data_IF_809883451590
#
_entry.id   IF_809883451590
#
_cell.length_a   1.000
_cell.length_b   1.000
_cell.length_c   1.000
_cell.angle_alpha   90.00
_cell.angle_beta   90.00
_cell.angle_gamma   90.00
#
_symmetry.space_group_name_H-M   'P 1'
#
loop_
_entity.id
_entity.type
_entity.pdbx_description
1 polymer ?
#
# COMPACT_ATOMS: atom_id res chain seq x y z
N UNK A 1 1.02 -28.20 -21.74
CA UNK A 1 0.93 -28.29 -20.55
C UNK A 1 2.24 -28.85 -20.04
N UNK A 2 2.60 -27.74 -19.33
CA UNK A 2 3.72 -28.15 -18.34
C UNK A 2 3.48 -28.18 -16.77
N UNK A 3 3.58 -29.06 -16.41
CA UNK A 3 3.31 -29.47 -14.62
C UNK A 3 4.09 -28.72 -13.94
N UNK A 4 2.97 -27.45 -13.76
CA UNK A 4 3.69 -26.60 -11.97
C UNK A 4 4.12 -27.81 -11.02
N UNK A 5 5.17 -28.02 -10.58
CA UNK A 5 5.41 -29.06 -9.44
C UNK A 5 5.23 -27.82 -8.54
N UNK A 6 4.35 -28.26 -7.96
CA UNK A 6 3.94 -26.99 -6.42
C UNK A 6 4.42 -27.50 -5.49
N UNK A 7 5.88 -26.17 -5.14
CA UNK A 7 6.54 -26.63 -4.38
C UNK A 7 6.10 -26.59 -2.59
N UNK A 8 6.02 -27.79 -2.10
CA UNK A 8 5.42 -27.87 -1.17
C UNK A 8 6.53 -26.94 0.18
N UNK A 9 6.13 -26.17 0.32
CA UNK A 9 7.20 -25.92 2.04
C UNK A 9 6.68 -23.99 2.38
N UNK A 10 5.60 -24.04 2.57
CA UNK A 10 5.52 -22.38 2.69
C UNK A 10 4.54 -22.73 4.21
N UNK A 11 4.18 -23.38 4.75
CA UNK A 11 3.46 -23.43 6.21
C UNK A 11 4.76 -22.59 7.56
N UNK A 12 4.37 -22.02 7.29
CA UNK A 12 5.37 -21.28 8.53
C UNK A 12 4.16 -20.13 8.91
N UNK A 13 3.25 -20.40 10.08
CA UNK A 13 2.84 -19.54 10.93
C UNK A 13 3.69 -18.63 11.34
N UNK A 14 2.54 -17.08 10.51
CA UNK A 14 3.40 -15.95 10.74
C UNK A 14 3.75 -15.80 12.64
N UNK A 15 5.51 -15.92 12.30
CA UNK A 15 5.88 -15.55 13.84
C UNK A 15 5.22 -14.44 15.00
N UNK A 16 5.73 -14.80 15.97
CA UNK A 16 5.09 -14.33 17.14
C UNK A 16 5.34 -12.88 17.24
N UNK A 17 6.86 -12.93 16.81
CA UNK A 17 7.37 -11.19 16.43
C UNK A 17 6.75 -10.57 15.08
N UNK A 18 6.26 -10.92 14.68
CA UNK A 18 5.64 -10.55 13.40
C UNK A 18 4.30 -9.77 13.92
N UNK A 19 3.67 -10.81 14.80
CA UNK A 19 2.37 -10.57 14.89
C UNK A 19 2.29 -9.55 16.40
N UNK A 20 3.82 -9.40 17.41
CA UNK A 20 3.67 -8.18 18.08
C UNK A 20 4.18 -7.16 17.08
N UNK A 21 4.77 -6.88 16.45
CA UNK A 21 4.86 -6.00 15.36
C UNK A 21 3.94 -5.38 14.74
N UNK A 22 2.71 -6.11 14.45
CA UNK A 22 1.42 -5.92 14.19
C UNK A 22 0.62 -5.37 15.27
N UNK A 23 0.45 -6.17 16.32
CA UNK A 23 0.01 -5.76 18.16
C UNK A 23 0.38 -4.18 18.33
N UNK A 24 1.88 -4.14 17.95
CA UNK A 24 2.24 -3.09 18.30
C UNK A 24 1.81 -1.69 17.89
N UNK A 25 1.66 -1.76 16.17
CA UNK A 25 1.23 -0.47 15.30
C UNK A 25 -0.21 -0.53 15.51
N UNK A 26 -0.91 -1.51 16.00
CA UNK A 26 -2.16 -1.09 16.05
C UNK A 26 -2.64 -0.37 17.69
N UNK A 27 -1.66 -1.42 18.71
CA UNK A 27 -2.01 -0.70 20.25
C UNK A 27 -1.46 0.98 19.99
N UNK A 28 -0.82 1.61 19.23
CA UNK A 28 -0.25 2.60 18.77
C UNK A 28 -1.74 3.73 18.54
N UNK A 29 -2.63 2.80 17.33
CA UNK A 29 -3.50 3.91 16.79
C UNK A 29 -4.16 3.73 17.72
N UNK A 30 -4.97 2.69 18.67
CA UNK A 30 -6.03 2.33 19.68
C UNK A 30 -5.47 2.99 20.60
N UNK A 31 -4.40 3.33 20.81
CA UNK A 31 -3.66 3.98 22.07
C UNK A 31 -4.32 5.70 22.34
N UNK A 32 -3.69 6.03 20.56
CA UNK A 32 -4.29 7.80 20.33
C UNK A 32 -5.60 8.55 20.39
N UNK A 33 -6.57 7.43 19.95
CA UNK A 33 -7.92 7.53 19.56
C UNK A 33 -8.67 7.56 20.94
N UNK A 34 -9.95 8.38 21.42
CA UNK A 34 -10.44 8.39 22.47
C UNK A 34 -12.09 8.06 21.97
N UNK A 35 -12.42 7.57 22.58
CA UNK A 35 -13.84 7.38 22.34
C UNK A 35 -14.51 7.67 21.47
N UNK A 36 -15.13 9.06 20.86
CA UNK A 36 -15.80 9.51 20.13
C UNK A 36 -15.10 9.47 19.10
N UNK A 37 -13.81 9.40 18.62
CA UNK A 37 -12.65 9.44 17.38
C UNK A 37 -12.56 7.95 16.62
N UNK A 38 -12.76 6.64 17.65
CA UNK A 38 -13.48 5.46 17.52
C UNK A 38 -14.36 5.18 17.00
N UNK A 39 -15.27 5.80 17.20
CA UNK A 39 -16.83 5.19 16.21
C UNK A 39 -16.26 6.26 14.88
N UNK A 40 -15.88 7.55 14.85
CA UNK A 40 -15.68 8.54 13.28
C UNK A 40 -14.69 7.13 12.65
N UNK A 41 -13.59 6.61 13.19
CA UNK A 41 -12.69 6.31 12.37
C UNK A 41 -13.54 5.11 11.70
N UNK A 42 -13.91 4.14 12.57
CA UNK A 42 -14.67 2.86 12.11
C UNK A 42 -15.57 3.20 10.87
N UNK A 43 -16.40 4.29 11.05
CA UNK A 43 -17.06 4.64 9.98
C UNK A 43 -16.37 5.00 8.42
N UNK A 44 -15.16 5.86 8.96
CA UNK A 44 -14.66 6.06 8.02
C UNK A 44 -13.50 4.66 7.12
N UNK A 45 -13.02 4.34 8.11
CA UNK A 45 -12.54 1.98 7.64
C UNK A 45 -14.03 1.71 6.66
N UNK A 46 -15.33 1.72 7.04
CA UNK A 46 -16.37 1.11 6.79
C UNK A 46 -16.78 1.74 5.10
N UNK A 47 -16.67 3.26 4.95
CA UNK A 47 -16.66 4.21 4.17
C UNK A 47 -15.47 3.48 3.22
N UNK A 48 -14.23 3.98 3.71
CA UNK A 48 -13.27 3.28 2.46
C UNK A 48 -13.66 1.83 2.05
N UNK A 49 -14.18 0.55 2.83
CA UNK A 49 -13.49 -0.32 2.51
C UNK A 49 -15.28 -0.95 1.72
N UNK A 50 -16.14 0.24 1.90
CA UNK A 50 -16.98 -0.07 0.39
C UNK A 50 -17.20 0.55 -0.61
N UNK A 51 -16.24 1.60 -1.13
CA UNK A 51 -15.77 2.17 -1.68
C UNK A 51 -15.37 1.50 -2.82
N UNK A 52 -16.08 1.89 -4.13
CA UNK A 52 -16.25 1.34 -5.63
C UNK A 52 -14.90 1.70 -6.32
N UNK A 53 -14.24 3.03 -6.19
CA UNK A 53 -13.74 4.06 -6.80
C UNK A 53 -12.09 3.57 -6.69
N UNK A 54 -11.90 3.29 -5.16
CA UNK A 54 -10.56 2.54 -4.72
C UNK A 54 -10.45 1.35 -5.15
N UNK A 55 -9.24 1.24 -5.76
CA UNK A 55 -9.44 -0.78 -5.85
C UNK A 55 -8.34 -0.98 -4.56
N UNK A 56 -8.73 -2.39 -4.24
CA UNK A 56 -8.12 -3.17 -3.55
C UNK A 56 -6.44 -2.66 -2.97
N UNK A 57 -5.11 -2.27 -4.30
CA UNK A 57 -4.25 -2.11 -4.30
C UNK A 57 -4.24 -0.69 -3.24
N UNK A 58 -4.85 0.32 -3.69
CA UNK A 58 -5.39 1.65 -2.96
C UNK A 58 -5.41 1.85 -1.46
N UNK A 59 -6.45 1.01 -1.24
CA UNK A 59 -6.97 0.48 0.16
C UNK A 59 -6.13 -0.79 1.03
N UNK A 60 -4.82 -0.93 0.88
CA UNK A 60 -3.83 -2.27 0.70
C UNK A 60 -3.05 -1.03 1.26
N UNK A 61 -2.61 0.18 0.25
CA UNK A 61 -1.81 1.69 0.69
C UNK A 61 -2.07 2.12 1.75
N UNK A 62 -3.51 2.40 2.36
CA UNK A 62 -3.86 3.34 3.01
C UNK A 62 -4.10 2.47 4.23
N UNK A 63 -4.20 0.96 4.31
CA UNK A 63 -4.28 0.06 5.36
C UNK A 63 -2.56 -0.11 5.95
N UNK A 64 -1.67 0.10 5.22
CA UNK A 64 -0.31 -0.01 5.51
C UNK A 64 0.12 1.96 5.73
N UNK A 65 -0.25 2.49 5.70
CA UNK A 65 -0.18 3.70 6.48
C UNK A 65 -0.84 3.93 7.44
N UNK A 66 -1.97 3.47 7.92
CA UNK A 66 -2.65 3.13 9.35
C UNK A 66 -1.98 2.42 10.43
N UNK A 67 -1.09 0.79 10.01
CA UNK A 67 -0.52 0.64 10.11
C UNK A 67 0.94 1.18 10.57
N UNK A 68 1.21 2.17 10.14
CA UNK A 68 2.25 2.51 10.49
C UNK A 68 4.00 1.65 9.41
N UNK A 69 3.35 0.85 8.65
CA UNK A 69 4.70 0.41 7.87
C UNK A 69 4.86 1.08 6.91
N UNK A 70 3.74 1.70 6.13
CA UNK A 70 4.16 2.52 5.01
C UNK A 70 4.09 4.18 5.57
N UNK A 71 5.42 4.44 5.70
CA UNK A 71 5.50 6.16 6.62
C UNK A 71 5.12 7.23 5.55
N UNK A 72 4.49 7.23 4.29
CA UNK A 72 3.91 7.41 3.42
C UNK A 72 3.65 6.85 2.48
N UNK A 73 2.04 6.76 1.55
CA UNK A 73 1.87 6.13 0.89
C UNK A 73 0.75 7.06 -0.35
N UNK A 74 0.84 6.21 -1.41
CA UNK A 74 0.16 7.32 -2.83
C UNK A 74 -0.77 6.38 -3.43
N UNK A 75 -1.71 6.68 -4.18
CA UNK A 75 -2.63 5.50 -4.71
C UNK A 75 -3.74 7.03 -5.82
N UNK A 76 -3.70 6.36 -6.55
CA UNK A 76 -4.61 6.91 -7.89
C UNK A 76 -5.76 6.56 -8.21
N UNK A 77 -6.97 7.46 -9.04
CA UNK A 77 -7.57 7.12 -9.80
C UNK A 77 -8.06 8.08 -10.44
N UNK A 78 -9.53 7.59 -11.40
CA UNK A 78 -9.93 8.60 -12.15
C UNK A 78 -11.61 8.75 -11.73
N UNK A 79 -11.98 10.02 -12.18
CA UNK A 79 -12.93 10.61 -11.52
C UNK A 79 -13.42 11.31 -13.27
N UNK A 80 -14.97 11.53 -12.91
CA UNK A 80 -15.84 12.28 -14.03
C UNK A 80 -15.53 13.79 -13.54
N UNK A 81 -15.11 14.67 -14.64
CA UNK A 81 -15.14 15.98 -14.19
C UNK A 81 -16.35 16.67 -13.65
N UNK A 82 -17.35 16.51 -14.29
CA UNK A 82 -18.94 16.90 -13.55
C UNK A 82 -19.20 16.26 -11.88
N UNK A 83 -18.04 15.52 -11.35
CA UNK A 83 -17.93 14.88 -10.02
C UNK A 83 -18.57 15.20 -9.17
N UNK A 84 -19.11 14.41 -8.41
CA UNK A 84 -19.58 14.29 -7.01
C UNK A 84 -18.63 14.89 -6.17
N UNK A 85 -19.07 15.47 -5.01
CA UNK A 85 -18.01 16.00 -4.00
C UNK A 85 -17.50 14.29 -3.70
N UNK A 86 -16.38 13.72 -3.56
CA UNK A 86 -16.26 12.91 -3.31
C UNK A 86 -15.33 12.81 -1.88
N UNK A 87 -16.16 12.01 -0.88
CA UNK A 87 -15.93 12.16 0.51
C UNK A 87 -15.11 11.37 1.27
N UNK A 88 -13.42 10.77 0.31
CA UNK A 88 -12.82 10.30 0.84
C UNK A 88 -11.82 11.25 1.45
N UNK A 89 -11.76 12.46 1.40
CA UNK A 89 -10.86 13.36 2.19
C UNK A 89 -11.30 13.26 3.80
N UNK A 90 -12.65 13.72 3.73
CA UNK A 90 -12.76 13.84 5.27
C UNK A 90 -13.00 12.37 6.12
N UNK A 91 -12.88 11.01 4.99
CA UNK A 91 -13.09 9.95 5.50
C UNK A 91 -11.11 9.77 6.45
N UNK A 92 -10.18 10.34 5.53
CA UNK A 92 -9.03 10.21 5.71
C UNK A 92 -8.86 11.25 6.76
N UNK A 93 -9.21 12.42 6.79
CA UNK A 93 -9.36 13.26 7.88
C UNK A 93 -9.88 12.26 9.01
N UNK A 94 -11.22 11.79 9.16
CA UNK A 94 -11.37 11.45 10.54
C UNK A 94 -10.55 10.40 10.59
N UNK A 95 -9.28 9.39 10.02
CA UNK A 95 -8.51 8.39 10.87
C UNK A 95 -6.74 9.09 10.60
N UNK A 96 -6.95 10.65 11.02
CA UNK A 96 -6.23 11.17 11.26
C UNK A 96 -4.90 10.76 9.90
N UNK A 97 -5.28 11.19 9.12
CA UNK A 97 -4.24 10.88 7.89
C UNK A 97 -3.94 12.41 7.15
N UNK A 98 -3.13 12.34 7.13
CA UNK A 98 -2.60 13.89 6.56
C UNK A 98 -2.62 13.63 5.00
N UNK A 99 -3.01 14.70 4.14
CA UNK A 99 -2.84 14.07 2.38
C UNK A 99 -2.28 15.79 1.89
N UNK A 100 -1.94 14.81 0.25
CA UNK A 100 -1.95 16.06 -0.88
C UNK A 100 -2.83 15.68 -1.27
N UNK A 101 -3.22 16.13 -2.42
CA UNK A 101 -3.85 16.30 -3.58
C UNK A 101 -3.13 16.95 -5.20
N UNK A 102 -2.91 16.02 -5.66
CA UNK A 102 -2.74 16.51 -7.26
C UNK A 102 -4.18 16.25 -8.02
N UNK A 103 -4.56 16.89 -9.29
CA UNK A 103 -5.53 16.61 -10.45
C UNK A 103 -4.97 17.35 -11.97
N UNK A 104 -5.04 16.17 -12.34
CA UNK A 104 -4.36 16.45 -13.75
C UNK A 104 -5.46 16.35 -14.91
N UNK A 105 -5.99 16.78 -16.24
CA UNK A 105 -6.68 16.38 -16.99
C UNK A 105 -5.90 14.91 -17.46
N UNK A 106 -7.48 14.12 -17.76
CA UNK A 106 -6.98 12.56 -18.25
C UNK A 106 -5.92 12.93 -19.54
N UNK A 107 -5.18 12.14 -19.84
CA UNK A 107 -4.45 12.15 -21.80
C UNK A 107 -5.65 11.32 -22.39
N UNK A 108 -5.89 10.08 -21.73
CA UNK A 108 -6.88 9.38 -22.72
C UNK A 108 -8.86 9.82 -22.82
N UNK A 109 -9.30 10.61 -22.06
CA UNK A 109 -9.98 11.18 -21.85
C UNK A 109 -10.65 12.40 -21.07
N UNK A 110 -11.29 13.73 -22.11
CA UNK A 110 -10.91 14.41 -21.63
C UNK A 110 -11.92 14.78 -20.35
N UNK A 111 -12.79 13.98 -20.31
CA UNK A 111 -14.43 14.12 -19.30
C UNK A 111 -13.73 13.41 -18.05
N UNK A 112 -12.29 12.93 -17.54
CA UNK A 112 -12.48 12.11 -16.84
C UNK A 112 -10.80 12.85 -16.31
N UNK A 113 -10.71 13.50 -14.65
CA UNK A 113 -9.51 13.76 -14.10
C UNK A 113 -8.70 12.61 -13.62
N UNK A 114 -7.67 12.43 -13.85
CA UNK A 114 -6.95 11.81 -12.78
C UNK A 114 -5.98 12.73 -11.94
N UNK A 115 -6.47 11.47 -10.53
CA UNK A 115 -6.49 12.36 -9.14
C UNK A 115 -5.40 11.06 -8.44
N UNK A 116 -4.44 12.31 -7.74
CA UNK A 116 -3.37 11.34 -7.43
C UNK A 116 -3.32 11.61 -5.77
N UNK A 117 -3.64 10.71 -5.13
CA UNK A 117 -2.63 11.66 -3.40
C UNK A 117 -1.70 10.66 -2.75
N UNK A 118 -1.06 11.83 -1.98
CA UNK A 118 -0.18 11.35 -1.15
C UNK A 118 -0.50 10.79 0.26
N UNK A 119 -0.41 10.00 0.79
CA UNK A 119 -0.78 10.14 2.51
C UNK A 119 0.27 9.33 3.29
N UNK A 120 0.36 10.16 4.78
CA UNK A 120 0.82 10.04 5.64
C UNK A 120 0.05 10.14 7.23
N UNK A 121 0.43 9.39 8.32
CA UNK A 121 -0.51 9.78 9.66
C UNK A 121 0.68 11.03 10.09
N UNK A 122 1.81 11.28 9.77
CA UNK A 122 2.68 12.41 10.30
C UNK A 122 2.83 13.51 8.86
N UNK A 123 2.56 14.51 8.96
CA UNK A 123 2.06 15.87 7.82
C UNK A 123 3.36 15.85 7.56
N UNK A 124 4.44 16.18 8.69
CA UNK A 124 5.91 16.87 8.33
C UNK A 124 6.78 15.34 7.62
N UNK A 125 6.59 14.62 7.64
CA UNK A 125 6.88 13.13 6.89
C UNK A 125 6.53 13.61 5.59
N UNK A 126 5.05 13.60 5.22
CA UNK A 126 4.69 13.63 3.70
C UNK A 126 5.32 15.17 3.26
N UNK A 127 5.44 16.63 3.89
CA UNK A 127 5.92 17.08 3.61
C UNK A 127 7.82 17.04 3.05
N UNK A 128 8.59 16.27 4.04
CA UNK A 128 9.90 16.18 3.74
C UNK A 128 9.68 14.70 2.17
N UNK A 129 8.92 14.26 2.07
CA UNK A 129 8.64 13.22 1.12
C UNK A 129 8.83 13.68 0.07
N UNK A 130 7.83 15.01 0.29
CA UNK A 130 7.39 15.95 -1.62
C UNK A 130 8.74 16.74 -1.30
N UNK A 131 9.45 17.43 -0.76
CA UNK A 131 10.74 18.09 -0.74
C UNK A 131 11.44 17.28 -1.39
N UNK A 132 12.26 16.00 -0.91
CA UNK A 132 12.91 14.95 -1.45
C UNK A 132 12.30 15.02 -2.60
N UNK A 133 11.22 14.27 -2.99
CA UNK A 133 10.89 14.04 -4.20
C UNK A 133 11.04 14.76 -5.11
N UNK A 134 10.73 16.46 -5.05
CA UNK A 134 10.59 16.92 -5.96
C UNK A 134 12.57 17.73 -6.23
N UNK A 135 13.38 16.95 -4.98
CA UNK A 135 14.56 17.81 -5.15
C UNK A 135 15.59 16.26 -6.13
N UNK A 136 14.58 15.16 -6.34
CA UNK A 136 15.39 14.52 -6.86
C UNK A 136 16.10 14.57 -8.49
N UNK A 137 16.58 14.34 -8.98
CA UNK A 137 17.43 15.26 -10.24
C UNK A 137 17.26 13.57 -11.41
N UNK A 138 17.55 12.29 -11.08
CA UNK A 138 17.69 11.34 -11.36
C UNK A 138 16.60 10.00 -11.58
N UNK A 139 16.25 9.37 -11.92
CA UNK A 139 15.14 8.28 -11.86
C UNK A 139 15.78 7.59 -10.48
N UNK A 140 17.04 7.50 -10.66
CA UNK A 140 17.65 6.56 -9.16
C UNK A 140 17.07 7.18 -8.23
N UNK A 141 17.50 8.25 -8.15
CA UNK A 141 17.64 9.08 -6.92
C UNK A 141 15.94 9.25 -6.70
N UNK A 142 14.73 9.18 -7.55
CA UNK A 142 13.43 9.40 -7.49
C UNK A 142 12.89 7.99 -6.82
N UNK A 143 13.74 7.34 -7.10
CA UNK A 143 13.19 5.21 -6.68
C UNK A 143 13.64 5.37 -5.62
N UNK A 144 14.97 5.78 -4.85
CA UNK A 144 14.84 5.62 -3.74
C UNK A 144 14.44 6.66 -3.03
N UNK A 145 14.26 7.58 -3.16
CA UNK A 145 12.98 8.56 -2.16
C UNK A 145 11.90 7.76 -2.03
N UNK A 146 11.22 7.76 -3.06
CA UNK A 146 9.32 6.75 -3.16
C UNK A 146 10.18 5.27 -1.72
N UNK A 147 11.05 4.85 -2.57
CA UNK A 147 11.36 3.50 -1.77
C UNK A 147 11.72 3.34 -0.06
N UNK A 148 12.42 4.60 0.04
CA UNK A 148 12.61 5.33 1.32
C UNK A 148 10.99 5.60 2.56
N UNK A 149 10.44 6.10 1.79
CA UNK A 149 8.94 6.87 1.98
C UNK A 149 7.94 5.67 2.25
N UNK A 150 7.60 5.14 1.55
CA UNK A 150 6.86 3.78 0.88
C UNK A 150 7.11 2.69 2.23
N UNK A 151 8.33 2.70 2.65
CA UNK A 151 9.13 1.77 3.87
C UNK A 151 9.34 0.63 2.92
N UNK A 152 9.31 0.42 1.96
CA UNK A 152 9.90 -0.64 0.94
C UNK A 152 11.32 -1.31 1.38
N UNK A 153 11.35 -2.64 1.67
CA UNK A 153 13.21 -3.07 1.88
C UNK A 153 14.04 -2.33 0.91
N UNK A 154 15.27 -2.73 1.94
CA UNK A 154 16.64 -1.85 1.01
C UNK A 154 17.03 -2.92 -0.23
N UNK A 155 16.49 -3.72 0.07
CA UNK A 155 17.13 -4.94 -0.80
C UNK A 155 15.65 -5.16 -2.37
N UNK A 156 14.40 -4.00 -2.04
CA UNK A 156 13.66 -4.21 -2.78
C UNK A 156 13.99 -2.77 -3.77
N UNK A 157 14.60 -1.93 -3.01
CA UNK A 157 14.74 -0.58 -3.28
C UNK A 157 15.78 -0.69 -4.67
N UNK A 158 17.09 -1.61 -4.16
CA UNK A 158 18.29 -1.65 -4.72
C UNK A 158 18.21 -2.51 -6.07
N UNK A 159 17.13 -3.53 -5.75
CA UNK A 159 17.15 -4.54 -6.85
C UNK A 159 16.18 -3.60 -8.20
N UNK A 160 15.18 -2.88 -7.54
CA UNK A 160 14.41 -1.90 -8.72
C UNK A 160 15.29 -0.71 -9.33
N UNK A 161 15.95 -0.18 -8.51
CA UNK A 161 17.02 1.05 -9.11
C UNK A 161 17.84 -0.04 -10.44
N UNK A 162 18.67 -1.57 -9.71
CA UNK A 162 19.35 -1.46 -10.82
C UNK A 162 18.35 -2.27 -12.13
N UNK A 163 17.46 -2.72 -11.95
CA UNK A 163 16.41 -3.01 -13.04
C UNK A 163 16.47 -1.55 -13.85
N UNK A 164 15.65 -0.40 -13.26
CA UNK A 164 15.28 0.48 -13.92
C UNK A 164 16.65 1.38 -14.59
N UNK A 165 18.00 0.63 -14.30
CA UNK A 165 19.09 1.06 -15.25
C UNK A 165 19.44 0.12 -16.42
N UNK A 166 18.84 -1.05 -16.32
CA UNK A 166 19.32 -2.12 -17.09
C UNK A 166 18.27 -1.84 -18.57
N UNK A 167 18.91 -2.18 -19.92
CA UNK A 167 17.99 -2.29 -20.98
C UNK A 167 16.46 -3.38 -20.83
N UNK A 168 16.73 -4.08 -19.63
CA UNK A 168 15.58 -4.99 -19.52
C UNK A 168 14.39 -4.87 -19.00
N UNK A 169 14.26 -3.31 -18.86
CA UNK A 169 12.67 -2.60 -18.59
C UNK A 169 11.68 -3.23 -18.74
N UNK A 170 11.31 -4.25 -19.65
CA UNK A 170 9.90 -4.43 -20.40
C UNK A 170 9.97 -6.07 -20.07
N UNK A 171 10.79 -7.14 -19.62
CA UNK A 171 10.15 -8.27 -18.95
C UNK A 171 9.79 -7.79 -17.71
N UNK A 172 8.91 -7.95 -16.82
CA UNK A 172 8.61 -8.03 -15.68
C UNK A 172 8.48 -9.71 -15.50
N UNK A 173 9.11 -10.63 -14.91
CA UNK A 173 8.45 -12.02 -14.85
C UNK A 173 7.04 -11.93 -13.91
N UNK A 174 6.32 -13.20 -14.62
CA UNK A 174 5.23 -13.27 -13.75
C UNK A 174 4.68 -13.22 -12.22
N UNK A 175 6.56 -14.04 -11.74
CA UNK A 175 6.52 -14.00 -10.31
C UNK A 175 6.92 -12.37 -10.40
N UNK A 176 6.99 -11.31 -10.01
CA UNK A 176 7.67 -10.27 -10.30
C UNK A 176 5.67 -9.39 -10.01
N UNK A 177 4.99 -9.40 -11.22
CA UNK A 177 3.84 -9.24 -10.96
C UNK A 177 2.75 -9.77 -9.82
N UNK A 178 3.22 -10.90 -8.87
CA UNK A 178 2.22 -11.52 -7.98
C UNK A 178 2.10 -10.88 -6.61
N UNK A 179 2.93 -10.05 -6.42
CA UNK A 179 3.10 -9.30 -5.19
C UNK A 179 2.40 -7.90 -5.48
N UNK A 180 2.39 -7.37 -4.18
CA UNK A 180 1.45 -5.52 -4.23
C UNK A 180 2.95 -4.95 -4.41
N UNK A 181 4.22 -5.18 -4.39
CA UNK A 181 5.39 -4.42 -4.93
C UNK A 181 6.21 -5.55 -5.63
N UNK A 182 7.61 -5.16 -6.16
CA UNK A 182 8.51 -5.75 -6.67
C UNK A 182 9.35 -6.32 -6.18
N UNK A 183 9.47 -7.69 -5.51
CA UNK A 183 10.70 -8.04 -5.37
C UNK A 183 11.77 -8.41 -5.55
N UNK A 184 12.79 -8.17 -5.16
CA UNK A 184 14.47 -8.90 -5.22
C UNK A 184 14.29 -10.27 -5.24
N UNK A 185 14.91 -10.82 -6.47
CA UNK A 185 14.24 -12.48 -6.89
C UNK A 185 14.99 -13.22 -5.53
N UNK A 186 16.28 -12.64 -4.80
CA UNK A 186 17.04 -13.27 -4.19
C UNK A 186 16.36 -13.34 -2.40
N UNK A 187 15.39 -12.35 -2.21
CA UNK A 187 15.01 -12.07 -0.77
C UNK A 187 13.47 -12.22 -1.10
N UNK A 188 12.40 -11.94 -2.21
CA UNK A 188 11.30 -12.38 -2.16
C UNK A 188 10.41 -12.77 -1.07
N UNK A 189 11.00 -13.72 -0.34
CA UNK A 189 10.52 -14.05 0.41
C UNK A 189 10.52 -13.72 1.80
N UNK A 190 11.52 -12.61 2.17
CA UNK A 190 11.80 -11.77 3.28
C UNK A 190 11.13 -10.72 3.39
N UNK A 191 11.38 -10.03 2.48
CA UNK A 191 10.39 -8.84 2.04
C UNK A 191 9.20 -9.03 1.66
N UNK A 192 8.09 -10.18 0.97
CA UNK A 192 7.38 -10.57 1.24
C UNK A 192 6.55 -10.36 2.90
N UNK A 193 7.15 -11.10 3.97
CA UNK A 193 7.38 -11.19 5.05
C UNK A 193 6.90 -10.38 5.98
N UNK A 194 8.27 -9.37 5.72
CA UNK A 194 8.58 -8.22 6.26
C UNK A 194 7.49 -6.95 6.34
N UNK A 195 7.46 -6.82 4.73
CA UNK A 195 6.15 -5.80 4.27
C UNK A 195 4.66 -6.08 3.88
N UNK A 196 4.76 -7.18 3.06
CA UNK A 196 3.17 -7.06 2.52
C UNK A 196 2.25 -8.16 3.72
N UNK A 197 2.37 -9.07 4.19
CA UNK A 197 2.13 -9.90 5.47
C UNK A 197 1.56 -8.88 6.53
N UNK A 198 2.20 -8.23 7.26
CA UNK A 198 1.73 -7.56 8.06
C UNK A 198 0.53 -6.60 7.39
N UNK A 199 0.99 -5.65 5.96
CA UNK A 199 -0.55 -5.00 5.49
C UNK A 199 -1.28 -5.39 5.42
N UNK A 200 -1.20 -6.74 4.86
CA UNK A 200 -2.53 -7.89 4.57
C UNK A 200 -3.21 -8.14 6.06
N UNK A 201 -2.42 -8.00 7.17
CA UNK A 201 -2.95 -8.01 8.70
C UNK A 201 -3.92 -7.04 8.75
N UNK A 202 -3.09 -5.96 8.71
CA UNK A 202 -3.69 -4.12 8.54
C UNK A 202 -5.38 -4.08 8.03
N UNK A 203 -5.07 -5.10 6.98
CA UNK A 203 -6.32 -4.62 5.64
C UNK A 203 -7.32 -5.47 6.39
N UNK A 204 -7.02 -6.47 6.51
CA UNK A 204 -7.93 -7.63 6.98
C UNK A 204 -8.87 -6.96 8.09
N UNK A 205 -8.16 -6.10 9.65
CA UNK A 205 -8.88 -5.28 10.28
C UNK A 205 -9.43 -4.07 9.90
N UNK A 206 -9.07 -3.35 8.90
CA UNK A 206 -9.80 -2.15 8.84
C UNK A 206 -10.67 -2.39 7.67
N UNK A 207 -9.86 -2.84 6.54
CA UNK A 207 -11.02 -3.05 5.34
C UNK A 207 -11.12 -4.90 5.11
N UNK A 208 -11.66 -5.35 5.78
CA UNK A 208 -12.34 -6.97 5.44
C UNK A 208 -12.20 -7.50 4.36
N UNK A 209 -13.88 -6.79 3.71
CA UNK A 209 -14.57 -6.87 2.04
C UNK A 209 -13.19 -6.81 1.70
N UNK A 210 -12.08 -5.93 0.96
CA UNK A 210 -11.55 -5.48 0.31
C UNK A 210 -10.16 -6.24 0.47
N UNK A 211 -9.78 -6.56 1.89
CA UNK A 211 -8.89 -8.05 1.90
C UNK A 211 -9.41 -9.23 1.24
N UNK A 212 -10.30 -9.60 1.66
CA UNK A 212 -11.20 -11.19 1.12
C UNK A 212 -11.02 -10.49 -0.56
N UNK A 213 -11.41 -9.92 -1.11
CA UNK A 213 -11.21 -9.65 -2.68
C UNK A 213 -9.82 -9.67 -3.22
N UNK A 214 -8.98 -9.37 -2.75
CA UNK A 214 -7.55 -9.01 -2.83
C UNK A 214 -6.96 -10.41 -2.66
N UNK A 215 -7.62 -11.35 -1.72
CA UNK A 215 -7.02 -12.67 -1.36
C UNK A 215 -7.55 -13.48 -2.90
N UNK A 216 -8.64 -13.56 -2.94
CA UNK A 216 -9.29 -13.94 -4.59
C UNK A 216 -8.61 -13.93 -5.62
N UNK A 217 -7.87 -12.78 -6.05
CA UNK A 217 -7.24 -11.92 -6.83
C UNK A 217 -5.78 -12.59 -6.86
N UNK A 218 -5.06 -12.65 -5.64
CA UNK A 218 -3.45 -12.87 -5.51
C UNK A 218 -3.08 -14.13 -5.39
N UNK A 219 -4.06 -15.24 -4.81
CA UNK A 219 -4.17 -16.35 -4.08
C UNK A 219 -3.27 -16.43 -2.96
N UNK A 220 -3.62 -14.97 -2.23
CA UNK A 220 -3.12 -15.05 -1.16
C UNK A 220 -3.42 -16.30 -0.01
N UNK A 221 -2.10 -17.11 0.57
CA UNK A 221 -2.64 -18.78 1.39
C UNK A 221 -3.55 -17.99 2.63
N UNK A 222 -4.71 -18.83 2.58
CA UNK A 222 -5.91 -18.67 3.74
C UNK A 222 -4.62 -18.89 5.15
N UNK A 223 -5.33 -18.44 6.53
CA UNK A 223 -4.28 -18.59 7.48
C UNK A 223 -4.33 -19.92 7.96
N UNK A 224 -5.07 -20.78 7.39
CA UNK A 224 -5.60 -21.84 8.25
C UNK A 224 -5.12 -23.46 7.51
N UNK A 225 -4.30 -23.48 6.14
CA UNK A 225 -4.28 -25.12 5.87
C UNK A 225 -3.07 -25.01 6.82
N UNK A 226 -3.22 -25.86 8.26
CA UNK A 226 -2.09 -26.81 8.71
C UNK A 226 -2.65 -28.22 8.44
#
# INVERSE_FOLDING_TARGET
>A
MRNFERHEDTNRATSKDELELVDRAFRRYDEELKGYEREEAAKACERIDEDDLLIAPDKFNIAGTLAGIKPVSAFDFYVSQEGEEYGLESALENLGIHFTKESHESSHDPSMAHISYHIALDGKLLKEFEDESAAAKTTEEAIRVDGKYYGFPQTAIDYFVERANSDKSEDLSDQELYYMMIHSPEHAKEEFQQFEVPIMAAMQQYFPRSAEGLREFTGWPEENEN
#
